data_IF_037225158872
#
_entry.id   IF_037225158872
#
_cell.length_a   1.000
_cell.length_b   1.000
_cell.length_c   1.000
_cell.angle_alpha   90.00
_cell.angle_beta   90.00
_cell.angle_gamma   90.00
#
_symmetry.space_group_name_H-M   'P 1'
#
loop_
_entity.id
_entity.type
_entity.pdbx_description
1 polymer ?
#
# COMPACT_ATOMS: atom_id res chain seq x y z
N UNK A 1 15.82 -46.64 55.88
CA UNK A 1 16.81 -46.36 55.45
C UNK A 1 17.85 -46.96 54.03
N UNK A 2 17.39 -46.18 53.27
CA UNK A 2 18.00 -47.13 51.91
C UNK A 2 18.24 -45.49 51.41
N UNK A 3 19.11 -45.50 50.62
CA UNK A 3 19.83 -44.07 49.55
C UNK A 3 18.76 -43.85 48.06
N UNK A 4 18.40 -42.53 47.75
CA UNK A 4 18.41 -41.99 46.62
C UNK A 4 19.53 -42.18 45.68
N UNK A 5 18.78 -42.54 44.48
CA UNK A 5 19.21 -42.48 43.32
C UNK A 5 18.63 -41.10 42.58
N UNK A 6 19.61 -40.49 42.32
CA UNK A 6 19.07 -38.89 42.16
C UNK A 6 19.21 -38.57 40.20
N UNK A 7 18.07 -38.85 39.47
CA UNK A 7 18.63 -38.92 37.75
C UNK A 7 18.63 -37.39 38.09
N UNK A 8 19.55 -36.93 37.23
CA UNK A 8 19.51 -35.14 37.23
C UNK A 8 18.72 -34.74 35.63
N UNK A 9 19.55 -35.49 34.60
CA UNK A 9 18.68 -34.87 33.32
C UNK A 9 18.75 -36.32 32.29
N UNK A 10 17.49 -37.22 32.10
CA UNK A 10 17.68 -38.18 31.33
C UNK A 10 16.73 -37.41 30.30
N UNK A 11 17.70 -37.14 29.19
CA UNK A 11 16.93 -36.86 27.52
C UNK A 11 16.49 -38.07 26.98
N UNK A 12 15.16 -38.44 27.01
CA UNK A 12 14.61 -39.60 27.02
C UNK A 12 14.65 -39.31 25.25
N UNK A 13 15.63 -39.78 24.14
CA UNK A 13 14.79 -39.83 22.91
C UNK A 13 13.96 -40.93 22.54
N UNK A 14 12.45 -40.74 22.66
CA UNK A 14 11.76 -41.93 22.04
C UNK A 14 11.41 -41.59 20.67
N UNK A 15 11.32 -42.48 19.89
CA UNK A 15 11.01 -42.78 18.45
C UNK A 15 9.66 -43.14 18.63
N UNK A 16 8.67 -41.91 18.01
CA UNK A 16 7.25 -41.60 18.17
C UNK A 16 6.81 -41.80 16.61
N UNK A 17 5.80 -43.33 16.48
CA UNK A 17 5.66 -43.46 15.24
C UNK A 17 4.19 -42.12 14.81
N UNK A 18 4.20 -42.75 13.82
CA UNK A 18 2.98 -41.22 12.72
C UNK A 18 1.75 -41.06 13.53
N UNK A 19 1.46 -42.11 14.77
CA UNK A 19 0.18 -41.94 15.32
C UNK A 19 0.40 -41.33 16.89
N UNK A 20 1.45 -41.56 17.09
CA UNK A 20 1.60 -40.62 18.21
C UNK A 20 2.14 -39.10 18.15
N UNK A 21 2.94 -39.15 16.64
CA UNK A 21 3.04 -38.13 16.38
C UNK A 21 1.97 -37.09 15.72
N UNK A 22 0.71 -37.77 16.09
CA UNK A 22 -0.33 -36.88 15.38
C UNK A 22 -0.71 -36.24 16.45
N UNK A 23 -1.06 -36.59 17.78
CA UNK A 23 -1.15 -36.29 19.13
C UNK A 23 -0.20 -34.82 19.25
N UNK A 24 1.08 -35.09 19.22
CA UNK A 24 1.93 -34.02 19.55
C UNK A 24 1.58 -32.46 19.14
N UNK A 25 0.93 -32.84 17.30
CA UNK A 25 1.28 -31.52 16.92
C UNK A 25 -0.69 -31.22 16.46
N UNK A 26 -1.65 -31.64 17.94
CA UNK A 26 -2.92 -31.34 17.98
C UNK A 26 -3.53 -32.61 17.65
N UNK A 27 -3.65 -33.63 16.70
CA UNK A 27 -4.85 -34.57 16.39
C UNK A 27 -5.42 -33.99 15.37
N UNK A 28 -5.76 -34.79 14.21
CA UNK A 28 -7.11 -34.13 13.52
C UNK A 28 -8.33 -34.14 14.58
N UNK A 29 -8.56 -33.16 15.11
CA UNK A 29 -9.79 -32.74 15.84
C UNK A 29 -10.78 -32.50 14.76
N UNK A 30 -11.31 -33.27 14.42
CA UNK A 30 -12.37 -32.92 13.15
C UNK A 30 -13.54 -32.05 13.89
N UNK A 31 -13.29 -30.77 13.45
CA UNK A 31 -13.97 -29.57 13.85
C UNK A 31 -13.60 -28.11 14.32
N UNK A 32 -12.19 -28.68 14.62
CA UNK A 32 -11.38 -27.14 15.21
C UNK A 32 -10.15 -27.46 14.19
N UNK A 33 -10.46 -26.08 13.22
CA UNK A 33 -9.34 -25.27 12.47
C UNK A 33 -9.60 -24.21 13.21
N UNK A 34 -8.56 -23.59 13.45
CA UNK A 34 -7.79 -22.08 14.28
C UNK A 34 -7.83 -21.42 13.20
N UNK A 35 -9.23 -20.38 13.78
CA UNK A 35 -10.25 -19.39 12.37
C UNK A 35 -8.91 -18.65 12.27
N UNK A 36 -8.34 -18.67 10.86
CA UNK A 36 -7.29 -17.45 10.63
C UNK A 36 -7.97 -16.57 10.72
N UNK A 37 -8.18 -15.33 11.62
CA UNK A 37 -8.77 -14.09 11.16
C UNK A 37 -7.73 -12.99 10.51
N UNK A 38 -7.63 -13.38 9.75
CA UNK A 38 -6.94 -11.87 8.89
C UNK A 38 -7.68 -10.78 9.25
N UNK A 39 -7.08 -10.02 10.28
CA UNK A 39 -7.39 -8.98 10.02
C UNK A 39 -6.93 -7.86 8.82
N UNK A 40 -8.43 -8.11 8.28
CA UNK A 40 -7.97 -7.06 7.13
C UNK A 40 -7.70 -5.23 7.45
N UNK A 41 -6.64 -4.74 7.59
CA UNK A 41 -6.38 -3.74 7.92
C UNK A 41 -7.09 -2.97 6.47
N UNK A 42 -8.24 -2.76 6.57
CA UNK A 42 -8.43 -1.12 5.71
C UNK A 42 -7.91 -0.17 6.06
N UNK A 43 -7.21 0.49 5.37
CA UNK A 43 -6.41 1.35 4.79
C UNK A 43 -6.68 2.23 4.24
N UNK A 44 -7.62 3.44 4.76
CA UNK A 44 -8.19 4.17 3.69
C UNK A 44 -7.53 5.44 3.44
N UNK A 45 -6.76 5.51 2.46
CA UNK A 45 -6.20 6.67 1.65
C UNK A 45 -7.09 7.56 0.79
N UNK A 46 -6.66 8.30 1.55
CA UNK A 46 -7.87 9.82 0.66
C UNK A 46 -6.34 10.74 -0.03
N UNK A 47 -6.08 10.85 -0.77
CA UNK A 47 -4.94 11.74 -1.21
C UNK A 47 -6.01 12.75 -2.07
N UNK A 48 -6.03 13.98 -1.21
CA UNK A 48 -7.11 14.94 -2.01
C UNK A 48 -6.21 15.77 -3.09
N UNK A 49 -6.52 16.28 -4.12
CA UNK A 49 -5.51 16.60 -5.22
C UNK A 49 -6.34 17.94 -6.31
N UNK A 50 -5.83 19.28 -5.50
CA UNK A 50 -6.93 20.20 -6.18
C UNK A 50 -5.65 20.76 -6.97
N UNK A 51 -6.21 21.38 -8.24
CA UNK A 51 -5.49 22.21 -8.95
C UNK A 51 -6.54 23.37 -8.99
N UNK A 52 -6.02 24.52 -8.95
CA UNK A 52 -6.79 25.85 -9.26
C UNK A 52 -5.82 26.61 -10.72
N UNK A 53 -6.34 26.63 -11.70
CA UNK A 53 -5.23 27.24 -12.35
C UNK A 53 -6.46 28.81 -13.13
N UNK A 54 -5.92 29.95 -13.30
CA UNK A 54 -6.30 30.94 -14.13
C UNK A 54 -5.58 31.79 -14.80
N UNK A 55 -6.02 31.84 -16.03
CA UNK A 55 -4.75 32.81 -17.04
C UNK A 55 -6.04 33.81 -17.69
N UNK A 56 -4.93 34.83 -18.09
CA UNK A 56 -5.73 36.43 -18.73
C UNK A 56 -4.43 36.37 -19.64
N UNK A 57 -4.92 36.45 -20.99
CA UNK A 57 -4.18 36.36 -22.14
C UNK A 57 -4.40 37.68 -23.04
N UNK A 58 -3.91 39.12 -22.99
CA UNK A 58 -4.41 39.98 -23.40
C UNK A 58 -3.67 40.21 -24.51
N UNK A 59 -4.42 40.31 -25.69
CA UNK A 59 -3.24 40.63 -27.13
C UNK A 59 -3.72 41.88 -27.25
N UNK A 60 -2.91 43.17 -27.66
CA UNK A 60 -3.51 44.83 -28.08
C UNK A 60 -2.88 44.76 -29.24
N UNK A 61 -3.11 44.49 -30.50
CA UNK A 61 -2.72 44.78 -31.54
C UNK A 61 -3.23 45.87 -32.65
N UNK A 62 -2.45 46.39 -33.24
CA UNK A 62 -3.18 47.98 -34.21
C UNK A 62 -3.85 49.05 -33.35
N UNK A 63 -3.10 49.21 -32.14
CA UNK A 63 -4.09 50.29 -31.67
C UNK A 63 -3.41 51.08 -31.82
N UNK A 64 -4.32 52.29 -32.24
CA UNK A 64 -4.23 53.61 -32.31
C UNK A 64 -3.04 54.04 -33.76
N UNK A 65 -3.27 53.50 -35.11
CA UNK A 65 -2.42 53.23 -35.94
C UNK A 65 -3.66 53.48 -37.41
N UNK A 66 -3.43 54.70 -37.84
CA UNK A 66 -3.57 55.05 -39.53
C UNK A 66 -2.55 55.10 -40.38
N UNK A 67 -3.16 54.28 -41.45
CA UNK A 67 -2.46 53.81 -42.30
C UNK A 67 -1.55 52.71 -42.56
N UNK A 68 -1.72 52.26 -41.48
CA UNK A 68 -1.21 50.82 -41.60
C UNK A 68 -1.42 49.56 -42.33
N UNK A 69 -0.50 48.88 -43.14
CA UNK A 69 -0.80 47.85 -43.60
C UNK A 69 0.51 46.38 -42.88
N UNK A 70 0.00 45.17 -43.52
CA UNK A 70 0.95 44.02 -42.00
C UNK A 70 0.64 44.09 -40.68
N UNK A 71 -0.40 44.56 -40.44
CA UNK A 71 -0.48 44.13 -38.74
C UNK A 71 -0.84 42.78 -38.67
N UNK A 72 0.01 41.83 -37.93
CA UNK A 72 -0.19 40.51 -37.21
C UNK A 72 0.32 40.02 -35.86
N UNK A 73 -0.52 39.32 -35.66
CA UNK A 73 -0.15 39.07 -34.08
C UNK A 73 -0.45 37.66 -33.90
N UNK A 74 0.47 36.31 -33.69
CA UNK A 74 0.32 35.60 -33.09
C UNK A 74 0.52 34.83 -31.47
N UNK A 75 -0.95 35.09 -30.94
CA UNK A 75 -0.78 34.21 -29.20
C UNK A 75 -1.14 33.42 -28.91
N UNK A 76 -0.20 32.39 -28.61
CA UNK A 76 -0.35 30.88 -28.19
C UNK A 76 -0.07 30.81 -26.68
N UNK A 77 -0.99 31.39 -25.64
CA UNK A 77 -1.37 30.65 -24.56
C UNK A 77 -1.28 29.57 -24.78
N UNK A 78 -0.41 28.80 -23.66
CA UNK A 78 -0.42 27.15 -22.92
C UNK A 78 -0.92 27.12 -21.93
N UNK A 79 -1.13 26.63 -20.92
CA UNK A 79 -1.54 26.82 -19.32
C UNK A 79 -1.70 25.18 -19.21
N UNK A 80 -0.57 24.12 -18.85
CA UNK A 80 -0.93 23.04 -17.88
C UNK A 80 -0.48 23.07 -16.83
N UNK A 81 -1.59 21.90 -16.12
CA UNK A 81 -1.87 21.55 -14.80
C UNK A 81 -1.74 19.96 -14.79
N UNK A 82 -0.31 19.20 -13.96
CA UNK A 82 -0.11 18.00 -14.10
C UNK A 82 -1.13 18.03 -12.54
N UNK A 83 -1.71 17.28 -12.26
CA UNK A 83 -1.41 16.07 -10.67
C UNK A 83 -1.37 15.06 -10.69
N UNK A 84 -0.83 14.58 -10.09
CA UNK A 84 0.17 13.17 -9.92
C UNK A 84 -0.53 12.69 -8.57
N UNK A 85 -1.02 11.82 -8.09
CA UNK A 85 -1.11 10.89 -7.08
C UNK A 85 -0.42 9.38 -7.50
N UNK A 86 0.35 8.94 -6.37
CA UNK A 86 0.62 7.57 -6.41
C UNK A 86 0.29 6.64 -5.24
N UNK A 87 -0.34 5.93 -5.65
CA UNK A 87 -0.63 5.03 -4.64
C UNK A 87 0.00 3.45 -4.19
N UNK A 88 1.31 3.51 -3.48
CA UNK A 88 1.83 1.92 -3.55
C UNK A 88 1.25 1.40 -1.91
N UNK A 89 0.95 -0.08 -2.63
CA UNK A 89 0.31 -1.33 -1.80
C UNK A 89 1.60 -2.06 -1.66
#
# INVERSE_FOLDING_TARGET
>A
MMKTLMIKDLSVTEELDSRAMSAVRGGNLPGFWPSYSSSTTNLSFGAEQLISQSQNTISNNGNNVAFASGISSTVKPTQTANNYNTVNF
#
